data_IF_177568456225
#
_entry.id   IF_177568456225
#
_cell.length_a   1.000
_cell.length_b   1.000
_cell.length_c   1.000
_cell.angle_alpha   90.00
_cell.angle_beta   90.00
_cell.angle_gamma   90.00
#
_symmetry.space_group_name_H-M   'P 1'
#
loop_
_entity.id
_entity.type
_entity.pdbx_description
1 polymer ?
#
# COMPACT_ATOMS: atom_id res chain seq x y z
N UNK A 1 -15.84 58.60 -18.46
CA UNK A 1 -15.81 59.53 -19.91
C UNK A 1 -15.39 59.09 -21.13
N UNK A 2 -15.94 58.18 -21.76
CA UNK A 2 -16.78 58.30 -22.94
C UNK A 2 -16.21 58.81 -24.55
N UNK A 3 -16.36 58.10 -25.45
CA UNK A 3 -15.86 58.06 -26.82
C UNK A 3 -14.91 57.00 -27.38
N UNK A 4 -15.04 56.07 -28.12
CA UNK A 4 -16.19 55.20 -29.08
C UNK A 4 -15.52 56.72 -30.45
N UNK A 5 -15.50 55.70 -31.47
CA UNK A 5 -15.93 55.80 -32.65
C UNK A 5 -14.69 55.89 -33.43
N UNK A 6 -14.39 55.11 -34.57
CA UNK A 6 -15.19 54.15 -35.23
C UNK A 6 -14.61 53.75 -37.00
N UNK A 7 -15.16 52.58 -37.48
CA UNK A 7 -15.43 51.96 -38.42
C UNK A 7 -14.35 52.26 -39.47
N UNK A 8 -14.41 51.00 -40.21
CA UNK A 8 -14.79 50.84 -42.05
C UNK A 8 -14.46 49.06 -42.47
N UNK A 9 -15.88 49.01 -42.63
CA UNK A 9 -15.57 47.41 -43.64
C UNK A 9 -15.22 47.37 -44.82
N UNK A 10 -14.58 46.44 -45.00
CA UNK A 10 -14.77 45.77 -46.61
C UNK A 10 -15.13 44.45 -46.48
N UNK A 11 -16.18 43.65 -47.10
CA UNK A 11 -16.22 42.27 -47.30
C UNK A 11 -15.04 41.83 -48.80
N UNK A 12 -14.16 40.78 -48.60
CA UNK A 12 -14.34 39.57 -49.75
C UNK A 12 -14.51 38.23 -49.11
N UNK A 13 -15.47 37.34 -49.84
CA UNK A 13 -15.56 35.88 -49.10
C UNK A 13 -14.45 34.90 -50.30
N UNK A 14 -14.12 34.01 -49.30
CA UNK A 14 -13.88 32.71 -49.52
C UNK A 14 -13.00 32.13 -48.70
N UNK A 15 -13.72 30.89 -47.69
CA UNK A 15 -14.90 29.80 -47.80
C UNK A 15 -13.99 28.48 -48.38
N UNK A 16 -14.27 28.31 -46.42
CA UNK A 16 -13.99 26.71 -45.76
C UNK A 16 -14.54 26.91 -44.32
N UNK A 17 -16.01 26.28 -43.89
CA UNK A 17 -16.81 26.25 -43.21
C UNK A 17 -15.84 24.89 -42.67
N UNK A 18 -15.22 24.68 -41.78
CA UNK A 18 -15.13 23.70 -41.05
C UNK A 18 -16.23 23.33 -39.77
N UNK A 19 -17.10 21.84 -40.33
CA UNK A 19 -18.43 21.80 -39.56
C UNK A 19 -18.00 21.66 -37.93
N UNK A 20 -18.22 22.12 -37.43
CA UNK A 20 -18.66 21.81 -36.02
C UNK A 20 -19.30 21.28 -35.86
N UNK A 21 -19.20 19.52 -35.78
CA UNK A 21 -19.92 18.57 -35.86
C UNK A 21 -19.89 18.76 -33.66
N UNK A 22 -20.81 19.01 -33.40
CA UNK A 22 -21.60 19.07 -31.99
C UNK A 22 -21.76 17.80 -31.88
N UNK A 23 -21.16 16.88 -31.04
CA UNK A 23 -21.66 15.31 -30.88
C UNK A 23 -22.29 15.41 -29.41
N UNK A 24 -23.42 15.74 -29.11
CA UNK A 24 -24.11 15.75 -27.99
C UNK A 24 -23.58 14.61 -27.02
N UNK A 25 -23.30 14.52 -25.77
CA UNK A 25 -22.89 14.00 -24.95
C UNK A 25 -24.61 13.11 -24.10
N UNK A 26 -24.17 11.59 -25.41
CA UNK A 26 -25.48 11.06 -24.40
C UNK A 26 -25.03 10.44 -23.32
N UNK A 27 -24.98 11.25 -22.34
CA UNK A 27 -25.50 10.40 -20.93
C UNK A 27 -24.24 9.19 -20.32
N UNK A 28 -23.12 9.44 -20.02
CA UNK A 28 -22.29 8.36 -19.36
C UNK A 28 -22.82 7.93 -17.83
N UNK A 29 -24.31 8.67 -17.45
CA UNK A 29 -25.20 8.51 -16.46
C UNK A 29 -25.59 7.26 -17.07
N UNK A 30 -26.11 7.23 -18.00
CA UNK A 30 -27.51 6.23 -18.81
C UNK A 30 -26.65 4.22 -18.24
N UNK A 31 -25.41 4.96 -19.15
CA UNK A 31 -24.16 3.81 -18.84
C UNK A 31 -24.19 3.31 -17.87
N UNK A 32 -24.07 3.99 -16.50
CA UNK A 32 -23.88 3.83 -15.32
C UNK A 32 -25.01 3.11 -14.47
N UNK A 33 -26.04 3.46 -14.85
CA UNK A 33 -27.48 3.40 -14.14
C UNK A 33 -28.01 1.87 -15.04
N UNK A 34 -27.62 1.79 -16.47
CA UNK A 34 -27.58 0.55 -17.05
C UNK A 34 -27.00 -0.37 -16.24
N UNK A 35 -25.72 -0.12 -16.18
CA UNK A 35 -24.42 -1.07 -15.75
C UNK A 35 -24.75 -1.50 -14.19
N UNK A 36 -25.26 -0.65 -13.71
CA UNK A 36 -25.98 -0.89 -12.08
C UNK A 36 -26.98 -1.70 -12.35
N UNK A 37 -28.30 -1.54 -12.50
CA UNK A 37 -29.32 -2.56 -13.00
C UNK A 37 -28.93 -4.02 -13.00
N UNK A 38 -27.66 -4.13 -14.14
CA UNK A 38 -27.47 -5.22 -14.75
C UNK A 38 -26.44 -6.17 -13.30
N UNK A 39 -25.59 -4.87 -12.56
CA UNK A 39 -24.86 -5.85 -11.15
C UNK A 39 -25.54 -5.85 -10.58
N UNK A 40 -26.97 -5.33 -10.11
CA UNK A 40 -27.68 -5.52 -8.82
C UNK A 40 -28.66 -6.79 -9.50
N UNK A 41 -29.15 -7.15 -10.69
CA UNK A 41 -29.44 -8.19 -11.19
C UNK A 41 -28.48 -9.56 -11.12
N UNK A 42 -27.56 -9.40 -11.45
CA UNK A 42 -26.25 -10.28 -11.41
C UNK A 42 -26.03 -10.66 -9.74
N UNK A 43 -25.87 -9.61 -8.89
CA UNK A 43 -25.78 -9.66 -7.32
C UNK A 43 -26.93 -10.29 -7.05
N UNK A 44 -28.45 -10.28 -7.02
CA UNK A 44 -29.39 -11.07 -6.89
C UNK A 44 -29.43 -12.20 -7.05
N UNK A 45 -29.33 -12.31 -8.65
CA UNK A 45 -28.81 -14.18 -8.84
C UNK A 45 -27.73 -14.73 -8.21
N UNK A 46 -26.93 -14.16 -7.78
CA UNK A 46 -25.74 -14.31 -6.53
C UNK A 46 -26.23 -14.87 -5.70
N UNK A 47 -26.84 -13.86 -4.81
CA UNK A 47 -27.41 -14.18 -3.78
C UNK A 47 -28.60 -15.75 -3.52
N UNK A 48 -29.11 -15.45 -4.72
CA UNK A 48 -30.48 -16.39 -5.12
C UNK A 48 -29.59 -18.03 -4.93
N UNK A 49 -28.82 -18.19 -5.83
CA UNK A 49 -27.43 -19.01 -5.58
C UNK A 49 -26.52 -19.49 -4.96
N UNK A 50 -26.17 -18.05 -4.22
CA UNK A 50 -25.49 -18.99 -2.81
C UNK A 50 -25.95 -19.58 -1.94
N UNK A 51 -27.64 -20.19 -2.09
CA UNK A 51 -28.10 -21.36 -1.33
C UNK A 51 -27.54 -22.53 -1.70
N UNK A 52 -27.02 -23.03 -2.84
CA UNK A 52 -26.57 -24.09 -3.36
C UNK A 52 -25.35 -24.64 -3.21
N UNK A 53 -23.78 -23.37 -2.50
CA UNK A 53 -23.11 -24.48 -1.88
C UNK A 53 -21.84 -25.08 -2.50
N UNK A 54 -21.72 -24.20 -4.31
CA UNK A 54 -20.59 -24.84 -5.13
C UNK A 54 -19.27 -24.04 -4.98
N UNK A 55 -18.48 -24.90 -5.08
CA UNK A 55 -17.48 -24.14 -4.74
C UNK A 55 -16.40 -23.43 -5.73
N UNK A 56 -17.04 -23.45 -7.63
CA UNK A 56 -16.72 -22.83 -8.68
C UNK A 56 -16.25 -21.45 -8.42
N UNK A 57 -17.16 -20.66 -7.56
CA UNK A 57 -17.11 -19.37 -7.52
C UNK A 57 -15.57 -18.77 -6.52
N UNK A 58 -15.37 -19.40 -6.05
CA UNK A 58 -14.23 -18.27 -5.41
C UNK A 58 -12.59 -18.62 -6.62
N UNK A 59 -13.13 -19.50 -7.32
CA UNK A 59 -11.84 -19.68 -7.94
C UNK A 59 -12.37 -18.22 -9.37
N UNK A 60 -13.21 -18.30 -9.56
CA UNK A 60 -13.94 -17.20 -10.88
C UNK A 60 -13.66 -15.75 -10.09
N UNK A 61 -13.76 -15.71 -8.94
CA UNK A 61 -13.85 -14.53 -8.49
C UNK A 61 -12.17 -14.16 -8.38
N UNK A 62 -11.16 -15.06 -7.89
CA UNK A 62 -10.16 -15.04 -7.76
C UNK A 62 -8.90 -14.69 -9.35
N UNK A 63 -9.82 -15.67 -10.33
CA UNK A 63 -9.83 -14.98 -11.73
C UNK A 63 -10.10 -13.35 -12.09
N UNK A 64 -11.23 -12.84 -11.56
CA UNK A 64 -11.65 -11.52 -11.97
C UNK A 64 -10.79 -10.52 -11.40
N UNK A 65 -10.20 -10.64 -10.14
CA UNK A 65 -9.16 -10.11 -9.38
C UNK A 65 -7.88 -10.04 -9.82
N UNK A 66 -6.75 -10.83 -10.35
CA UNK A 66 -5.42 -11.11 -10.65
C UNK A 66 -5.08 -9.93 -11.93
N UNK A 67 -5.95 -9.64 -12.63
CA UNK A 67 -5.53 -8.79 -13.72
C UNK A 67 -6.10 -7.00 -13.34
N UNK A 68 -5.26 -6.42 -13.82
CA UNK A 68 -5.00 -5.24 -13.45
C UNK A 68 -5.39 -3.92 -14.71
N UNK A 69 -5.90 -4.60 -15.45
CA UNK A 69 -6.11 -4.48 -16.94
C UNK A 69 -7.34 -4.04 -17.23
N UNK A 70 -8.73 -4.90 -16.62
CA UNK A 70 -9.88 -4.78 -16.74
C UNK A 70 -10.88 -3.77 -16.18
N UNK A 71 -11.87 -3.14 -17.14
CA UNK A 71 -12.65 -2.00 -16.58
C UNK A 71 -13.22 -2.15 -15.36
N UNK A 72 -13.67 -4.01 -15.42
CA UNK A 72 -14.57 -4.36 -14.14
C UNK A 72 -13.61 -4.03 -12.70
N UNK A 73 -12.06 -4.88 -12.94
CA UNK A 73 -11.31 -4.17 -11.77
C UNK A 73 -11.23 -2.42 -11.05
N UNK A 74 -11.30 -2.20 -12.11
CA UNK A 74 -11.40 -0.68 -11.85
C UNK A 74 -12.55 -0.08 -11.06
N UNK A 75 -13.68 -0.22 -11.52
CA UNK A 75 -14.83 -0.11 -11.14
C UNK A 75 -14.76 -0.65 -10.12
N UNK A 76 -14.69 -1.91 -9.24
CA UNK A 76 -14.60 -2.72 -8.38
C UNK A 76 -13.67 -1.80 -7.76
N UNK A 77 -12.37 -1.39 -7.89
CA UNK A 77 -11.69 -0.37 -6.99
C UNK A 77 -11.74 0.66 -6.85
N UNK A 78 -12.46 1.51 -7.44
CA UNK A 78 -13.24 2.44 -7.48
C UNK A 78 -14.44 2.81 -5.97
N UNK A 79 -15.24 1.71 -6.42
CA UNK A 79 -16.18 1.34 -4.92
C UNK A 79 -15.59 0.75 -3.63
N UNK A 80 -13.91 0.67 -4.04
CA UNK A 80 -13.97 -0.11 -2.70
C UNK A 80 -13.17 1.37 -2.20
N UNK A 81 -12.47 2.01 -2.88
CA UNK A 81 -11.64 3.26 -2.72
C UNK A 81 -12.67 4.45 -2.10
N UNK A 82 -13.41 4.76 -2.74
CA UNK A 82 -14.48 6.05 -2.92
C UNK A 82 -15.77 5.92 -2.56
N UNK A 83 -16.37 5.03 -1.89
CA UNK A 83 -17.44 4.81 -1.71
C UNK A 83 -17.51 3.93 -0.30
N UNK A 84 -19.20 4.18 0.25
CA UNK A 84 -19.41 3.27 1.49
C UNK A 84 -19.36 1.93 1.32
N UNK A 85 -19.64 1.46 0.17
CA UNK A 85 -19.56 0.00 0.39
C UNK A 85 -17.88 -0.56 0.80
N UNK A 86 -16.97 0.09 0.06
CA UNK A 86 -15.66 0.09 0.59
C UNK A 86 -15.21 -0.73 2.17
N UNK A 87 -16.21 0.61 2.45
CA UNK A 87 -16.15 0.92 4.25
C UNK A 87 -16.64 -0.24 4.99
N UNK A 88 -17.92 -0.38 4.39
CA UNK A 88 -18.65 -2.11 4.61
C UNK A 88 -17.73 -2.80 4.45
N UNK A 89 -16.92 -3.14 3.41
CA UNK A 89 -16.29 -4.59 2.80
C UNK A 89 -15.53 -4.61 4.27
N UNK A 90 -14.79 -3.21 4.24
CA UNK A 90 -13.55 -3.47 5.44
C UNK A 90 -14.07 -3.70 6.70
N UNK A 91 -15.33 -3.22 7.17
CA UNK A 91 -15.55 -3.20 8.88
C UNK A 91 -16.34 -4.76 8.37
N UNK A 92 -16.43 -5.81 7.43
CA UNK A 92 -17.07 -7.06 7.76
C UNK A 92 -15.73 -8.15 7.52
N UNK A 93 -14.33 -7.51 7.03
CA UNK A 93 -13.07 -8.34 7.21
C UNK A 93 -12.63 -8.01 8.35
N UNK A 94 -12.81 -6.68 8.91
CA UNK A 94 -12.47 -6.59 10.69
C UNK A 94 -13.59 -7.57 11.60
N UNK A 95 -14.56 -8.04 11.50
CA UNK A 95 -15.41 -8.72 12.27
C UNK A 95 -15.09 -10.38 11.89
N UNK A 96 -14.65 -10.49 10.76
CA UNK A 96 -14.17 -12.05 10.05
C UNK A 96 -13.19 -12.01 11.15
N UNK A 97 -12.13 -11.06 10.65
CA UNK A 97 -10.56 -11.12 11.62
C UNK A 97 -10.56 -11.85 12.61
N UNK A 98 -11.42 -11.13 13.16
CA UNK A 98 -11.99 -11.13 14.79
C UNK A 98 -12.42 -12.37 15.59
N UNK A 99 -13.11 -12.69 14.75
CA UNK A 99 -13.64 -14.31 15.24
C UNK A 99 -12.67 -15.26 14.43
N UNK A 100 -11.97 -14.68 13.61
CA UNK A 100 -10.26 -16.18 13.30
C UNK A 100 -9.34 -16.05 14.06
N UNK A 101 -8.95 -14.48 14.48
CA UNK A 101 -8.24 -14.45 15.31
C UNK A 101 -8.61 -13.25 16.77
N UNK A 102 -9.05 -13.85 17.63
CA UNK A 102 -9.55 -12.88 18.40
C UNK A 102 -8.42 -12.71 19.28
N UNK A 103 -7.19 -13.03 19.63
CA UNK A 103 -5.79 -12.69 19.78
C UNK A 103 -4.83 -12.61 19.03
N UNK A 104 -5.68 -11.55 17.79
CA UNK A 104 -4.49 -11.41 16.36
C UNK A 104 -3.64 -12.62 15.81
N UNK A 105 -3.24 -12.12 14.43
CA UNK A 105 -2.74 -13.16 13.89
C UNK A 105 -1.22 -13.37 14.09
N UNK A 106 -1.10 -12.49 14.80
CA UNK A 106 0.42 -12.87 15.57
C UNK A 106 0.77 -12.28 16.93
N UNK A 107 1.16 -12.58 17.77
CA UNK A 107 2.10 -12.04 19.07
C UNK A 107 3.00 -10.95 18.86
N UNK A 108 2.52 -9.95 19.02
CA UNK A 108 3.50 -8.75 19.31
C UNK A 108 5.30 -8.91 19.80
N UNK A 109 6.03 -8.21 19.36
CA UNK A 109 7.13 -8.41 19.83
C UNK A 109 8.00 -6.95 19.74
N UNK A 110 7.61 -6.35 21.02
CA UNK A 110 8.14 -5.00 21.05
C UNK A 110 9.52 -4.95 20.87
N UNK A 111 10.25 -3.83 20.48
CA UNK A 111 11.64 -3.32 19.95
C UNK A 111 11.57 -1.93 20.99
N UNK A 112 12.48 -2.45 22.14
CA UNK A 112 12.66 -1.01 22.85
C UNK A 112 14.07 -0.32 22.99
N UNK A 113 14.63 0.49 22.23
CA UNK A 113 16.08 1.30 22.34
C UNK A 113 16.50 2.57 22.25
N UNK A 114 17.03 3.11 23.68
CA UNK A 114 17.60 3.86 24.00
C UNK A 114 16.16 4.97 24.52
N UNK A 115 15.17 4.35 25.27
CA UNK A 115 13.33 5.04 25.53
C UNK A 115 12.54 4.96 24.05
N UNK A 116 12.60 4.59 22.99
CA UNK A 116 11.65 4.93 21.84
C UNK A 116 11.30 2.99 21.83
N UNK A 117 10.37 2.92 21.28
CA UNK A 117 9.75 1.44 21.50
C UNK A 117 8.87 1.53 20.80
N UNK A 118 9.04 0.35 19.97
CA UNK A 118 8.11 0.21 18.94
C UNK A 118 7.31 -0.78 18.77
N UNK A 119 5.89 -1.40 19.15
CA UNK A 119 5.47 -2.54 19.10
C UNK A 119 4.33 -2.73 17.67
N UNK A 120 4.48 -3.69 17.01
CA UNK A 120 3.88 -4.44 15.91
C UNK A 120 2.57 -4.77 16.58
N UNK A 121 1.92 -4.51 15.82
CA UNK A 121 0.12 -4.31 16.42
C UNK A 121 -0.60 -4.85 15.34
N UNK A 122 -0.90 -6.29 15.57
CA UNK A 122 -1.47 -7.56 14.43
C UNK A 122 -3.13 -7.28 14.34
N UNK A 123 -3.67 -6.60 13.23
CA UNK A 123 -4.60 -6.18 12.70
C UNK A 123 -5.50 -7.08 11.48
N UNK A 124 -6.73 -7.50 11.24
CA UNK A 124 -7.23 -7.80 10.36
C UNK A 124 -6.37 -9.55 10.53
N UNK A 125 -6.86 -9.81 9.53
CA UNK A 125 -5.94 -11.46 8.94
C UNK A 125 -4.75 -11.56 8.68
N UNK A 126 -4.28 -9.85 8.65
CA UNK A 126 -2.44 -10.25 7.80
C UNK A 126 -1.63 -8.66 8.25
N UNK A 127 -2.20 -7.78 8.87
CA UNK A 127 -2.15 -6.40 8.85
C UNK A 127 -0.82 -6.51 9.84
N UNK A 128 -0.28 -4.95 10.14
CA UNK A 128 0.46 -4.54 10.97
C UNK A 128 0.12 -3.24 11.09
N UNK A 129 -0.28 -3.06 11.89
CA UNK A 129 -0.31 -1.01 12.77
C UNK A 129 1.21 -1.07 13.51
N UNK A 130 1.71 0.00 13.95
CA UNK A 130 2.50 0.19 14.63
C UNK A 130 2.69 1.22 14.99
N UNK A 131 2.33 1.16 16.71
CA UNK A 131 2.86 1.66 17.86
C UNK A 131 4.41 2.02 18.08
N UNK A 132 4.54 3.33 17.91
CA UNK A 132 5.95 3.87 18.21
C UNK A 132 5.69 4.95 19.30
N UNK A 133 6.60 4.50 20.57
CA UNK A 133 6.10 5.25 21.60
C UNK A 133 7.35 5.91 21.72
N UNK A 134 7.58 7.05 22.42
CA UNK A 134 9.06 8.26 23.33
C UNK A 134 8.33 7.77 24.70
N UNK A 135 9.20 7.12 25.46
CA UNK A 135 9.03 6.43 26.98
C UNK A 135 9.28 7.23 27.59
N UNK A 136 9.96 8.85 27.29
CA UNK A 136 10.24 9.54 28.15
C UNK A 136 9.27 10.48 28.38
N UNK A 137 8.26 11.25 27.62
CA UNK A 137 7.13 11.66 27.25
C UNK A 137 5.66 10.69 27.58
N UNK A 138 5.60 9.36 27.74
CA UNK A 138 4.72 8.66 27.55
C UNK A 138 3.94 9.54 26.26
N UNK A 139 4.86 9.68 25.16
CA UNK A 139 3.73 10.24 24.03
C UNK A 139 4.06 9.07 22.64
N UNK A 140 2.74 9.28 21.91
CA UNK A 140 3.00 7.55 20.80
C UNK A 140 2.61 8.22 19.77
N UNK A 141 2.96 7.61 18.55
CA UNK A 141 2.48 7.46 16.84
C UNK A 141 2.33 6.65 16.84
N UNK A 142 1.01 6.49 15.77
CA UNK A 142 0.71 5.15 15.23
C UNK A 142 0.57 5.16 13.86
N UNK A 143 1.11 4.14 13.21
CA UNK A 143 0.93 4.39 11.91
C UNK A 143 0.22 3.03 11.37
N UNK A 144 -0.53 3.47 10.51
CA UNK A 144 -1.78 2.49 9.77
C UNK A 144 -2.46 1.90 11.00
N UNK A 145 -3.66 2.97 11.60
CA UNK A 145 -4.53 1.89 12.52
C UNK A 145 -5.66 1.42 11.79
N UNK A 146 -5.32 0.51 11.08
CA UNK A 146 -6.88 -0.31 10.57
C UNK A 146 -7.82 -0.64 11.73
N UNK A 147 -7.15 -0.90 12.85
CA UNK A 147 -8.39 -1.17 13.73
C UNK A 147 -8.16 -0.67 14.63
N UNK A 148 -9.20 0.70 15.33
CA UNK A 148 -9.29 1.43 16.52
C UNK A 148 -9.44 1.07 17.20
N UNK A 149 -10.50 -0.25 17.68
CA UNK A 149 -10.51 -0.91 18.77
C UNK A 149 -9.01 -1.30 19.80
N UNK A 150 -8.22 -2.26 18.34
CA UNK A 150 -7.20 -3.42 19.10
C UNK A 150 -6.33 -1.77 18.99
N UNK A 151 -5.90 -0.74 18.27
CA UNK A 151 -5.11 0.40 19.12
C UNK A 151 -5.20 1.28 19.85
N UNK A 152 -6.42 1.33 20.12
CA UNK A 152 -6.90 2.00 21.38
C UNK A 152 -6.30 0.86 22.62
N UNK A 153 -6.78 -0.36 22.63
CA UNK A 153 -6.44 -1.21 23.80
C UNK A 153 -4.79 -1.32 24.23
N UNK A 154 -4.40 -1.15 23.18
CA UNK A 154 -2.63 -1.25 23.05
C UNK A 154 -2.07 0.18 23.85
N UNK A 155 -2.85 1.30 23.52
CA UNK A 155 -2.32 2.36 23.73
C UNK A 155 -2.73 2.48 24.98
N UNK A 156 -4.14 2.04 25.62
CA UNK A 156 -4.13 1.91 27.38
C UNK A 156 -3.62 0.92 28.38
N UNK A 157 -3.22 -0.40 27.68
CA UNK A 157 -2.08 -0.92 28.37
C UNK A 157 -1.08 -0.43 28.87
N UNK A 158 -0.19 0.47 27.33
CA UNK A 158 1.03 1.21 27.46
C UNK A 158 0.96 2.40 28.15
N UNK A 159 -0.29 3.24 28.72
CA UNK A 159 -0.70 4.09 29.09
C UNK A 159 -0.40 5.63 28.93
N UNK A 160 -0.37 5.46 27.37
CA UNK A 160 0.43 6.61 26.32
C UNK A 160 -0.68 7.72 26.04
N UNK A 161 -0.03 8.75 25.58
CA UNK A 161 -0.97 9.71 24.66
C UNK A 161 -1.04 9.68 23.34
N UNK A 162 -1.49 9.42 22.62
CA UNK A 162 -1.77 9.29 21.11
C UNK A 162 -1.69 11.16 20.55
N UNK A 163 -0.35 10.73 20.06
CA UNK A 163 -0.48 12.81 19.52
C UNK A 163 -0.50 13.04 17.91
N UNK A 164 -0.10 11.60 17.34
CA UNK A 164 -0.04 11.13 16.01
C UNK A 164 -0.30 10.08 15.15
N UNK A 165 -1.30 10.21 13.92
CA UNK A 165 -1.49 8.54 13.53
C UNK A 165 -0.20 8.96 11.84
N UNK A 166 0.55 8.29 11.35
CA UNK A 166 0.99 8.40 10.24
C UNK A 166 0.71 7.74 8.77
N UNK A 167 -0.28 7.87 8.28
CA UNK A 167 -0.99 6.61 7.20
C UNK A 167 0.15 6.75 5.57
N UNK A 168 0.39 5.87 5.49
CA UNK A 168 0.96 5.23 4.32
C UNK A 168 0.43 5.71 3.05
N UNK A 169 -1.14 4.76 2.97
CA UNK A 169 -1.97 5.28 2.27
C UNK A 169 -3.81 4.71 2.41
N UNK A 170 -4.30 5.22 1.39
CA UNK A 170 -5.71 5.39 1.70
C UNK A 170 -6.54 4.43 1.34
N UNK A 171 -6.23 2.96 1.53
CA UNK A 171 -6.85 1.72 1.76
C UNK A 171 -7.11 1.50 2.71
N UNK A 172 -8.42 0.66 3.03
CA UNK A 172 -9.33 1.37 4.46
C UNK A 172 -8.74 -0.24 5.30
N UNK A 173 -7.80 -1.00 4.94
CA UNK A 173 -6.96 -1.80 5.64
C UNK A 173 -5.86 -1.41 6.28
N UNK A 174 -5.17 -0.25 6.41
CA UNK A 174 -4.38 0.93 7.06
C UNK A 174 -4.95 1.96 7.51
N UNK A 175 -6.01 2.82 6.69
CA UNK A 175 -6.56 4.11 7.11
C UNK A 175 -7.71 3.74 8.00
N UNK A 176 -8.61 2.72 7.94
CA UNK A 176 -9.47 2.62 8.39
C UNK A 176 -9.83 3.18 9.53
N UNK A 177 -9.28 3.21 10.80
CA UNK A 177 -9.24 3.60 11.98
C UNK A 177 -9.23 4.96 12.61
N UNK A 178 -8.52 5.53 11.32
CA UNK A 178 -8.00 6.99 11.81
C UNK A 178 -9.24 7.78 12.49
N UNK A 179 -9.91 8.01 11.62
CA UNK A 179 -11.68 8.53 11.93
C UNK A 179 -12.02 8.04 13.25
N UNK A 180 -11.78 6.85 13.32
CA UNK A 180 -12.43 6.28 14.76
C UNK A 180 -11.46 6.46 16.31
N UNK A 181 -10.00 6.66 15.78
CA UNK A 181 -8.98 6.91 17.20
C UNK A 181 -9.14 8.74 17.10
N UNK A 182 -9.11 9.79 16.02
CA UNK A 182 -9.18 11.12 16.23
C UNK A 182 -11.09 11.79 16.86
N UNK A 183 -11.67 10.27 17.14
CA UNK A 183 -13.25 10.44 17.59
C UNK A 183 -12.52 10.34 19.12
N UNK A 184 -11.44 9.63 19.69
CA UNK A 184 -11.27 9.23 20.89
C UNK A 184 -9.99 10.26 21.40
N UNK A 185 -9.23 10.57 20.25
CA UNK A 185 -8.35 11.73 20.83
C UNK A 185 -8.16 12.86 19.98
N UNK A 186 -9.34 14.09 20.26
CA UNK A 186 -9.20 14.82 19.45
C UNK A 186 -8.32 15.89 18.92
N UNK A 187 -6.95 15.73 19.84
CA UNK A 187 -5.63 16.23 19.06
C UNK A 187 -4.97 15.56 18.34
N UNK A 188 -4.84 14.76 17.99
CA UNK A 188 -4.41 13.29 17.10
C UNK A 188 -4.58 14.28 16.30
N UNK A 189 -3.27 14.54 15.05
CA UNK A 189 -2.73 14.54 14.26
C UNK A 189 -2.90 13.81 12.85
N UNK A 190 -3.68 13.62 11.76
CA UNK A 190 -3.36 12.55 11.09
C UNK A 190 -2.64 13.00 9.94
N UNK A 191 -1.61 12.58 9.43
CA UNK A 191 -0.48 12.26 8.36
C UNK A 191 -0.59 11.38 7.87
N UNK A 192 -0.07 12.52 6.47
CA UNK A 192 -0.11 11.32 4.96
C UNK A 192 -0.39 12.20 3.57
N UNK A 193 -0.57 11.74 2.49
CA UNK A 193 -0.63 12.41 1.21
C UNK A 193 -1.93 13.43 1.42
N UNK A 194 -2.09 14.28 0.88
CA UNK A 194 -3.12 14.32 0.23
C UNK A 194 -4.24 13.72 -0.85
N UNK A 195 -2.90 13.31 -2.42
CA UNK A 195 -3.51 13.15 -3.05
C UNK A 195 -4.01 11.83 -2.99
N UNK A 196 -3.97 10.61 -1.80
CA UNK A 196 -4.41 9.54 -1.54
C UNK A 196 -6.18 10.20 -0.91
N UNK A 197 -6.07 10.99 -0.87
CA UNK A 197 -8.06 11.46 -0.51
C UNK A 197 -7.99 10.61 1.33
N UNK A 198 -6.25 10.11 2.04
CA UNK A 198 -6.57 9.32 3.28
C UNK A 198 -7.92 9.99 3.93
N UNK A 199 -8.22 9.02 4.71
CA UNK A 199 -9.74 9.67 5.90
C UNK A 199 -8.94 10.14 7.25
N UNK A 200 -9.91 10.98 7.32
CA UNK A 200 -9.52 11.59 8.59
C UNK A 200 -7.57 12.67 8.46
N UNK A 201 -7.47 12.61 7.16
CA UNK A 201 -6.00 13.73 7.14
C UNK A 201 -6.46 15.05 7.84
N UNK A 202 -5.49 15.14 8.61
CA UNK A 202 -5.47 17.21 9.29
C UNK A 202 -4.46 17.27 8.65
N UNK A 203 -3.17 16.78 8.32
CA UNK A 203 -1.60 17.40 8.01
C UNK A 203 -1.47 16.85 7.08
N UNK A 204 -1.59 17.11 5.24
CA UNK A 204 -0.94 16.78 4.70
C UNK A 204 0.12 16.86 4.36
N UNK A 205 1.49 15.75 3.93
CA UNK A 205 2.65 15.99 3.53
C UNK A 205 3.28 15.78 2.35
N UNK A 206 4.37 16.46 1.88
CA UNK A 206 5.04 15.98 0.65
C UNK A 206 6.39 15.27 0.74
N UNK A 207 6.63 15.34 -0.32
CA UNK A 207 8.10 14.43 0.35
C UNK A 207 9.01 14.86 0.81
N UNK A 208 9.93 14.68 1.42
CA UNK A 208 10.75 14.81 2.57
C UNK A 208 10.25 15.59 3.37
N UNK A 209 9.37 15.87 3.80
CA UNK A 209 8.76 16.42 5.14
C UNK A 209 8.85 15.79 6.09
N UNK A 210 9.13 16.63 7.17
CA UNK A 210 9.47 16.28 8.75
C UNK A 210 8.28 16.23 9.48
N UNK A 211 8.37 14.91 10.47
CA UNK A 211 6.94 14.95 11.37
C UNK A 211 7.84 14.38 12.66
N UNK A 212 7.64 15.79 13.93
CA UNK A 212 8.34 15.52 14.91
C UNK A 212 7.31 15.78 16.34
N UNK A 213 7.52 14.27 17.22
CA UNK A 213 6.79 13.88 18.01
C UNK A 213 7.59 13.39 19.26
N UNK A 214 7.59 14.31 20.44
CA UNK A 214 8.36 13.83 21.52
C UNK A 214 10.61 13.97 20.78
N UNK A 215 10.72 12.94 21.36
CA UNK A 215 12.29 12.57 20.39
C UNK A 215 12.22 11.61 19.54
N UNK A 216 11.12 11.44 18.92
CA UNK A 216 10.90 10.74 17.37
C UNK A 216 10.96 12.20 16.47
N UNK A 217 11.94 11.86 15.33
CA UNK A 217 11.82 12.37 14.53
C UNK A 217 11.38 11.37 13.14
N UNK A 218 10.48 11.68 12.56
CA UNK A 218 10.14 11.28 10.64
C UNK A 218 10.31 11.77 9.97
N UNK A 219 11.01 11.46 8.90
CA UNK A 219 10.95 11.59 7.66
C UNK A 219 10.30 11.13 6.86
N UNK A 220 8.77 11.56 6.00
CA UNK A 220 8.31 10.99 4.96
C UNK A 220 8.94 11.64 3.38
N UNK A 221 8.79 10.01 2.99
CA UNK A 221 9.36 9.83 1.70
C UNK A 221 7.84 9.57 0.59
N UNK A 222 8.03 10.07 0.13
CA UNK A 222 7.04 10.01 -1.15
C UNK A 222 7.13 8.81 -2.24
N UNK A 223 6.30 7.80 -1.90
CA UNK A 223 6.65 6.48 -2.94
C UNK A 223 5.10 5.83 -3.58
N UNK A 224 4.92 6.94 -4.74
CA UNK A 224 3.94 6.63 -5.28
C UNK A 224 4.19 4.77 -6.36
N UNK A 225 3.06 4.33 -6.66
CA UNK A 225 3.51 2.74 -7.21
C UNK A 225 2.03 1.83 -6.81
N UNK A 226 2.11 1.87 -5.36
CA UNK A 226 0.83 0.86 -5.22
C UNK A 226 -0.56 1.74 -5.28
N UNK A 227 -0.30 2.80 -4.34
CA UNK A 227 -1.72 4.15 -4.87
C UNK A 227 -0.70 5.44 -5.11
N UNK A 228 -1.31 5.72 -5.56
CA UNK A 228 -1.22 7.55 -6.51
C UNK A 228 -0.61 8.11 -5.05
N UNK A 229 -0.74 8.46 -3.77
CA UNK A 229 -0.31 8.83 -2.83
C UNK A 229 0.59 8.24 -1.58
N UNK A 230 0.75 7.05 -2.34
CA UNK A 230 1.70 6.46 -1.30
C UNK A 230 2.94 6.99 -0.49
N UNK A 231 2.78 6.88 1.31
CA UNK A 231 3.95 7.36 1.68
C UNK A 231 4.85 6.34 2.80
N UNK A 232 6.03 6.34 2.84
CA UNK A 232 7.03 5.55 3.79
C UNK A 232 7.16 6.79 4.61
N UNK A 233 7.51 6.10 6.14
CA UNK A 233 8.14 6.73 7.16
C UNK A 233 9.38 6.15 7.97
N UNK A 234 10.13 7.20 7.56
CA UNK A 234 11.40 7.10 7.95
C UNK A 234 11.64 8.02 9.33
N UNK A 235 11.54 6.58 10.77
CA UNK A 235 12.10 7.10 11.87
C UNK A 235 13.70 7.31 12.40
N UNK A 236 14.42 8.53 12.17
CA UNK A 236 15.45 8.45 12.31
C UNK A 236 16.55 8.18 13.75
N UNK A 237 16.97 7.40 13.41
CA UNK A 237 17.38 6.09 14.50
C UNK A 237 18.91 7.29 15.39
N UNK A 238 19.46 8.06 14.82
CA UNK A 238 20.62 8.82 15.16
C UNK A 238 20.99 9.33 16.23
N UNK A 239 19.63 10.01 16.34
CA UNK A 239 19.26 11.08 17.92
C UNK A 239 18.79 9.75 18.75
N UNK A 240 19.15 8.57 18.49
CA UNK A 240 18.75 7.59 20.03
C UNK A 240 19.95 6.78 20.08
N UNK A 241 20.89 6.70 19.12
CA UNK A 241 22.11 5.74 18.70
C UNK A 241 21.53 4.21 18.76
N UNK A 242 20.37 4.26 18.04
CA UNK A 242 19.57 3.39 17.27
C UNK A 242 19.80 2.96 15.29
N UNK A 243 19.84 1.76 15.03
CA UNK A 243 19.34 2.05 13.63
C UNK A 243 17.96 2.95 13.46
N UNK A 244 18.26 3.54 12.15
CA UNK A 244 16.79 4.28 11.82
C UNK A 244 15.50 2.81 11.30
N UNK A 245 14.46 3.19 11.18
CA UNK A 245 13.60 2.44 11.31
C UNK A 245 11.98 3.05 10.03
N UNK A 246 12.11 2.26 9.42
CA UNK A 246 11.29 2.54 8.13
C UNK A 246 10.16 1.73 8.05
N UNK A 247 8.75 2.18 8.22
CA UNK A 247 7.51 1.84 7.89
C UNK A 247 7.02 1.79 6.53
N UNK A 248 6.97 0.88 5.68
CA UNK A 248 6.64 0.25 4.44
C UNK A 248 5.42 0.77 3.70
N UNK A 249 4.61 0.21 4.65
CA UNK A 249 3.15 0.20 3.97
C UNK A 249 3.65 -0.93 3.33
N UNK A 250 2.64 -0.73 2.30
CA UNK A 250 2.66 -1.62 0.59
C UNK A 250 3.67 -1.32 0.04
N UNK A 251 4.77 -0.80 -0.02
CA UNK A 251 5.71 -0.06 -0.98
C UNK A 251 6.44 -1.83 -0.87
N UNK A 252 7.02 -1.98 0.03
CA UNK A 252 8.36 -3.35 0.42
C UNK A 252 7.89 -4.46 1.51
N UNK A 253 7.97 -5.45 1.38
CA UNK A 253 7.50 -6.68 2.47
C UNK A 253 8.49 -7.50 2.34
N UNK A 254 9.28 -8.24 3.04
CA UNK A 254 9.77 -9.26 3.18
C UNK A 254 9.55 -10.11 2.27
N UNK A 255 11.14 -9.76 1.48
CA UNK A 255 10.90 -10.85 0.05
C UNK A 255 9.86 -10.53 -1.07
N UNK A 256 8.96 -9.31 -0.57
CA UNK A 256 8.06 -8.65 -1.79
C UNK A 256 8.18 -7.15 -1.75
N UNK A 257 7.27 -6.85 -3.05
CA UNK A 257 6.79 -5.76 -3.32
C UNK A 257 5.07 -5.49 -3.32
N UNK A 258 4.77 -4.47 -2.87
CA UNK A 258 3.20 -3.66 -3.43
C UNK A 258 2.88 -4.38 -4.67
N UNK A 259 1.49 -4.70 -4.74
CA UNK A 259 0.71 -4.71 -6.15
C UNK A 259 0.71 -3.66 -7.04
N UNK A 260 1.01 -2.67 -8.02
CA UNK A 260 0.81 -2.05 -8.62
C UNK A 260 -0.67 -1.53 -8.77
N UNK A 261 -1.34 -0.76 -7.81
CA UNK A 261 -2.67 -0.48 -8.19
C UNK A 261 -2.90 0.70 -9.08
N UNK A 262 -2.14 1.99 -9.03
CA UNK A 262 -2.34 2.78 -9.18
C UNK A 262 -0.68 3.83 -9.81
N UNK A 263 0.14 3.09 -9.94
CA UNK A 263 1.45 3.61 -10.39
C UNK A 263 1.47 2.97 -11.65
N UNK A 264 2.59 2.55 -12.74
CA UNK A 264 3.17 2.16 -13.27
C UNK A 264 4.35 1.10 -12.92
N UNK A 265 5.24 0.54 -13.94
CA UNK A 265 6.67 -0.22 -12.98
C UNK A 265 8.05 1.20 -13.10
N UNK A 266 8.11 1.99 -14.16
CA UNK A 266 8.78 3.01 -13.64
C UNK A 266 8.47 3.88 -12.52
N UNK A 267 7.24 4.09 -12.22
CA UNK A 267 7.01 4.84 -10.95
C UNK A 267 7.43 3.97 -9.83
N UNK A 268 6.55 2.91 -9.82
CA UNK A 268 7.43 1.61 -8.76
C UNK A 268 8.34 1.34 -8.52
N UNK A 269 9.47 1.17 -9.29
CA UNK A 269 11.30 1.24 -9.10
C UNK A 269 11.24 2.44 -9.10
N UNK A 270 10.98 3.87 -9.05
CA UNK A 270 11.83 4.95 -8.28
C UNK A 270 11.46 4.82 -7.09
N UNK A 271 10.25 4.45 -6.57
CA UNK A 271 9.90 4.22 -4.95
C UNK A 271 11.19 3.10 -4.45
N UNK A 272 10.96 2.16 -5.33
CA UNK A 272 12.42 0.75 -4.90
C UNK A 272 13.31 1.57 -4.80
N UNK A 273 13.70 2.13 -5.56
CA UNK A 273 15.18 2.75 -5.37
C UNK A 273 15.38 3.55 -4.20
N UNK A 274 14.47 4.35 -3.92
CA UNK A 274 14.48 5.20 -2.79
C UNK A 274 14.94 4.53 -1.29
N UNK A 275 13.77 3.58 -1.21
CA UNK A 275 14.31 1.75 -0.64
C UNK A 275 15.43 0.93 -0.33
N UNK A 276 16.21 0.88 -1.74
CA UNK A 276 17.57 0.50 -1.48
C UNK A 276 18.34 1.64 -1.80
N UNK A 277 18.41 2.52 -1.12
CA UNK A 277 19.61 3.62 -1.01
C UNK A 277 19.90 3.80 0.46
N UNK A 278 18.81 3.26 1.04
CA UNK A 278 18.82 3.40 2.81
C UNK A 278 19.90 2.70 2.92
N UNK A 279 20.27 2.60 4.40
CA UNK A 279 21.21 2.42 4.93
C UNK A 279 20.94 0.89 5.28
N UNK A 280 21.92 -0.31 5.00
CA UNK A 280 21.55 -1.57 5.37
C UNK A 280 21.32 -1.75 6.72
N UNK A 281 21.69 -1.48 7.34
CA UNK A 281 21.11 -1.55 8.96
C UNK A 281 19.46 -1.26 9.28
N UNK A 282 19.19 -0.39 7.94
CA UNK A 282 17.69 0.53 8.31
C UNK A 282 16.76 -1.04 8.97
N UNK A 283 16.18 -0.66 9.80
CA UNK A 283 15.00 -1.58 10.35
C UNK A 283 13.38 -1.36 9.48
N UNK A 284 13.00 -2.45 8.72
CA UNK A 284 12.25 -2.83 7.77
C UNK A 284 10.88 -3.21 8.57
N UNK A 285 9.75 -2.38 8.66
CA UNK A 285 8.43 -2.47 9.20
C UNK A 285 7.62 -2.70 8.22
N UNK A 286 6.67 -3.26 7.55
CA UNK A 286 6.14 -3.25 6.77
C UNK A 286 4.56 -3.77 7.16
N UNK A 287 3.12 -3.24 5.73
CA UNK A 287 1.72 -2.98 6.33
C UNK A 287 1.47 -4.95 6.31
N UNK A 288 1.92 -6.05 6.26
CA UNK A 288 1.02 -7.63 6.35
C UNK A 288 2.35 -8.45 6.38
N UNK A 289 2.09 -9.41 6.62
CA UNK A 289 2.59 -10.31 7.52
C UNK A 289 2.54 -11.84 6.03
N UNK A 290 3.01 -10.82 4.65
CA UNK A 290 3.20 -12.07 3.50
C UNK A 290 4.48 -12.73 3.50
N UNK A 291 5.48 -12.61 4.59
CA UNK A 291 6.55 -13.67 4.71
C UNK A 291 7.01 -15.08 3.77
N UNK A 292 6.13 -15.78 4.05
CA UNK A 292 5.79 -17.20 3.49
C UNK A 292 5.68 -17.10 2.05
N UNK A 293 5.24 -16.62 1.36
CA UNK A 293 4.18 -16.48 0.23
C UNK A 293 5.57 -15.88 -0.71
N UNK A 294 5.80 -14.74 -0.29
CA UNK A 294 6.73 -13.88 -0.60
C UNK A 294 8.01 -14.92 -0.81
N UNK A 295 8.90 -15.23 0.09
CA UNK A 295 9.57 -16.46 -0.15
C UNK A 295 9.64 -17.17 -1.00
N UNK A 296 8.29 -18.04 -0.92
CA UNK A 296 7.83 -18.97 -1.82
C UNK A 296 7.96 -18.48 -3.46
N UNK A 297 7.50 -17.43 -3.71
CA UNK A 297 7.40 -16.78 -4.81
C UNK A 297 8.80 -16.69 -5.33
N UNK A 298 9.54 -16.23 -4.69
CA UNK A 298 11.27 -15.86 -4.37
C UNK A 298 12.05 -17.25 -4.85
N UNK A 299 11.41 -18.13 -4.51
CA UNK A 299 12.17 -19.22 -4.80
C UNK A 299 11.98 -20.04 -6.14
N UNK A 300 10.71 -19.43 -6.76
CA UNK A 300 10.61 -19.73 -8.16
C UNK A 300 11.40 -18.87 -9.42
N UNK A 301 11.89 -17.80 -8.84
CA UNK A 301 12.43 -16.76 -10.10
C UNK A 301 13.94 -17.23 -9.12
N UNK A 302 14.57 -17.31 -8.45
CA UNK A 302 16.00 -17.61 -7.84
C UNK A 302 16.06 -18.73 -7.02
N UNK A 303 16.15 -19.64 -7.60
CA UNK A 303 15.91 -20.91 -6.64
C UNK A 303 17.44 -21.39 -6.11
N UNK A 304 18.72 -20.81 -6.56
CA UNK A 304 19.80 -21.28 -5.95
C UNK A 304 19.88 -20.00 -5.29
N UNK A 305 19.21 -18.56 -4.24
CA UNK A 305 19.85 -17.81 -3.54
C UNK A 305 19.33 -18.71 -2.26
N UNK A 306 20.76 -18.66 -1.53
CA UNK A 306 20.82 -19.16 -0.33
C UNK A 306 20.36 -18.41 0.92
N UNK A 307 20.59 -16.94 0.93
CA UNK A 307 20.06 -16.41 1.96
C UNK A 307 18.70 -16.35 1.66
N UNK A 308 17.99 -16.62 0.86
CA UNK A 308 16.67 -16.78 0.76
C UNK A 308 16.27 -17.60 0.86
N UNK A 309 16.73 -18.87 1.02
CA UNK A 309 16.33 -20.18 1.79
C UNK A 309 16.63 -20.45 3.65
N UNK A 310 18.22 -19.44 4.04
CA UNK A 310 18.03 -19.45 5.00
C UNK A 310 16.73 -18.59 6.11
N UNK A 311 16.68 -17.07 5.01
CA UNK A 311 15.44 -16.50 5.36
C UNK A 311 14.17 -17.39 5.81
N UNK A 312 14.24 -18.20 4.51
CA UNK A 312 12.73 -19.19 4.66
C UNK A 312 12.96 -19.99 6.38
N UNK A 313 13.60 -20.56 5.94
CA UNK A 313 13.94 -21.74 7.68
C UNK A 313 13.71 -20.47 9.08
N UNK A 314 14.01 -19.07 8.78
CA UNK A 314 13.79 -18.94 10.14
C UNK A 314 12.21 -17.97 9.91
N UNK A 315 11.93 -17.47 8.87
CA UNK A 315 10.44 -17.28 8.96
C UNK A 315 9.33 -18.63 9.43
N UNK A 316 9.37 -19.55 8.67
CA UNK A 316 8.63 -20.78 9.20
C UNK A 316 9.16 -21.26 10.93
N UNK A 317 10.26 -21.28 11.21
CA UNK A 317 10.00 -21.24 12.54
C UNK A 317 9.51 -19.63 13.43
N UNK A 318 9.70 -18.51 12.96
CA UNK A 318 8.93 -17.46 13.68
C UNK A 318 7.20 -17.68 13.78
N UNK A 319 6.63 -18.11 12.32
CA UNK A 319 5.12 -18.39 11.69
C UNK A 319 5.08 -19.48 12.68
N UNK A 320 5.27 -20.78 13.04
CA UNK A 320 5.18 -21.61 14.01
C UNK A 320 5.21 -21.26 15.02
N UNK A 321 5.75 -20.62 15.52
CA UNK A 321 5.24 -19.72 17.03
C UNK A 321 4.58 -18.73 17.22
N UNK A 322 3.43 -18.40 15.48
CA UNK A 322 2.67 -17.28 15.64
C UNK A 322 3.94 -16.24 15.97
N UNK A 323 4.78 -15.67 16.04
CA UNK A 323 5.53 -14.76 15.89
C UNK A 323 5.11 -13.79 14.77
N UNK A 324 5.56 -12.01 15.01
CA UNK A 324 6.07 -11.40 13.80
C UNK A 324 7.12 -11.84 13.11
N UNK A 325 6.94 -11.77 12.10
CA UNK A 325 8.44 -11.67 11.16
C UNK A 325 8.74 -10.27 10.42
N UNK A 326 8.99 -9.10 11.40
CA UNK A 326 9.08 -7.72 10.92
C UNK A 326 9.98 -7.40 12.72
N UNK A 327 11.01 -6.78 12.79
CA UNK A 327 11.27 -6.25 11.24
C UNK A 327 12.67 -6.97 10.76
N UNK A 328 12.26 -6.86 9.94
CA UNK A 328 14.04 -7.69 8.50
C UNK A 328 15.45 -5.90 8.56
N UNK A 329 16.02 -6.44 7.85
CA UNK A 329 17.18 -5.03 7.67
C UNK A 329 17.04 -4.85 6.20
N UNK A 330 17.05 -3.81 5.89
CA UNK A 330 17.06 -3.15 3.94
C UNK A 330 18.30 -4.13 3.48
N UNK A 331 19.45 -4.58 4.55
CA UNK A 331 20.50 -5.01 4.14
C UNK A 331 20.69 -6.50 3.31
N UNK A 332 19.64 -6.87 4.89
CA UNK A 332 18.88 -8.58 4.08
C UNK A 332 17.95 -8.60 3.16
N UNK A 333 17.14 -7.66 3.42
CA UNK A 333 16.30 -7.49 1.68
C UNK A 333 16.77 -7.67 0.69
N UNK A 334 18.27 -6.98 0.56
CA UNK A 334 18.82 -6.52 -0.70
C UNK A 334 19.23 -8.39 -1.46
N UNK A 335 19.56 -8.83 -0.68
CA UNK A 335 19.75 -10.28 -0.42
C UNK A 335 19.04 -11.74 -1.18
N UNK A 336 17.79 -11.09 -0.45
CA UNK A 336 16.97 -12.38 -1.13
C UNK A 336 15.59 -11.88 -1.65
N UNK A 337 14.86 -10.20 -1.92
CA UNK A 337 13.93 -10.02 -1.81
C UNK A 337 14.08 -9.78 -3.49
N UNK A 338 13.67 -10.62 -4.64
CA UNK A 338 13.29 -10.15 -5.68
C UNK A 338 13.35 -8.75 -6.41
N UNK A 339 12.64 -7.80 -5.51
CA UNK A 339 12.45 -6.55 -5.65
C UNK A 339 13.29 -5.95 -5.37
N UNK A 340 14.04 -6.16 -4.90
CA UNK A 340 15.09 -4.93 -4.68
C UNK A 340 16.28 -5.65 -5.47
N UNK A 341 16.70 -6.75 -5.86
CA UNK A 341 17.29 -7.42 -6.53
C UNK A 341 16.98 -7.04 -8.44
N UNK A 342 16.44 -6.19 -8.53
CA UNK A 342 16.23 -5.86 -9.66
C UNK A 342 17.30 -5.50 -10.85
N UNK A 343 18.50 -5.19 -10.17
CA UNK A 343 20.02 -4.45 -10.98
C UNK A 343 20.39 -5.71 -10.78
N UNK A 344 20.37 -7.03 -10.37
CA UNK A 344 21.19 -8.34 -10.15
C UNK A 344 21.43 -8.85 -11.96
N UNK A 345 22.10 -9.07 -12.49
CA UNK A 345 22.46 -10.00 -13.59
C UNK A 345 22.02 -11.33 -13.22
N UNK A 346 22.21 -12.17 -12.02
CA UNK A 346 21.73 -12.96 -11.66
C UNK A 346 20.35 -13.22 -11.77
N UNK A 347 19.58 -12.51 -11.39
CA UNK A 347 17.90 -11.87 -11.69
C UNK A 347 17.39 -12.23 -12.89
N UNK A 348 17.67 -11.20 -13.62
CA UNK A 348 17.85 -11.93 -15.35
C UNK A 348 18.10 -12.67 -15.66
N UNK A 349 19.50 -12.98 -16.02
CA UNK A 349 19.28 -14.68 -16.34
C UNK A 349 18.36 -15.67 -15.77
N UNK A 350 18.49 -15.46 -14.39
CA UNK A 350 17.26 -16.59 -14.24
C UNK A 350 15.68 -16.27 -14.73
N UNK A 351 15.26 -15.32 -14.78
CA UNK A 351 14.08 -14.88 -15.99
C UNK A 351 14.17 -14.90 -17.16
N UNK A 352 15.49 -15.41 -17.69
CA UNK A 352 15.42 -15.35 -19.17
C UNK A 352 15.75 -13.81 -19.98
N UNK A 353 15.72 -12.59 -18.90
CA UNK A 353 15.52 -11.13 -19.52
C UNK A 353 17.05 -10.44 -19.73
N UNK A 354 17.12 -10.32 -21.05
CA UNK A 354 18.41 -9.17 -21.41
C UNK A 354 17.73 -8.27 -21.55
N UNK A 355 19.04 -7.23 -21.58
CA UNK A 355 18.64 -5.73 -21.99
C UNK A 355 19.06 -5.42 -23.86
N UNK A 356 18.56 -4.50 -24.24
CA UNK A 356 18.25 -4.65 -25.73
C UNK A 356 19.27 -3.96 -25.91
N UNK A 357 19.96 -3.97 -26.89
CA UNK A 357 21.15 -2.75 -27.06
C UNK A 357 21.11 -1.65 -26.70
N UNK A 358 20.16 -0.60 -27.83
CA UNK A 358 20.05 0.79 -27.06
C UNK A 358 18.62 1.12 -26.21
N UNK A 359 18.67 0.36 -25.33
CA UNK A 359 17.60 0.13 -24.43
C UNK A 359 18.00 0.98 -22.78
N UNK A 360 17.64 1.90 -22.41
CA UNK A 360 18.28 2.68 -21.46
C UNK A 360 17.87 1.27 -20.16
N UNK A 361 19.00 1.80 -19.01
CA UNK A 361 19.06 1.18 -18.23
C UNK A 361 17.96 0.76 -17.22
N UNK A 362 17.03 2.13 -16.77
CA UNK A 362 16.14 2.61 -16.20
C UNK A 362 14.87 1.56 -16.51
N UNK A 363 14.51 1.86 -17.67
CA UNK A 363 13.53 1.60 -18.57
C UNK A 363 13.49 -0.25 -18.70
N UNK A 364 15.11 -0.89 -18.48
CA UNK A 364 15.05 -2.06 -18.88
C UNK A 364 14.62 -2.76 -17.58
N UNK A 365 15.33 -1.93 -16.12
CA UNK A 365 14.61 -2.52 -14.98
C UNK A 365 13.11 -2.33 -14.36
N UNK A 366 12.55 -1.59 -15.21
CA UNK A 366 11.37 -1.13 -15.17
C UNK A 366 10.66 -2.18 -15.76
N UNK A 367 11.07 -2.84 -16.71
CA UNK A 367 10.98 -3.86 -17.82
C UNK A 367 10.66 -5.54 -16.97
N UNK A 368 12.08 -5.27 -15.98
CA UNK A 368 12.27 -6.83 -15.20
C UNK A 368 11.12 -6.60 -14.03
N UNK A 369 11.36 -5.28 -13.22
CA UNK A 369 10.21 -4.98 -12.16
C UNK A 369 8.89 -5.65 -12.71
N UNK A 370 8.30 -5.06 -13.95
CA UNK A 370 6.87 -5.34 -14.69
C UNK A 370 6.78 -6.97 -14.85
N UNK A 371 7.41 -7.49 -15.64
CA UNK A 371 7.73 -9.39 -15.68
C UNK A 371 7.35 -9.38 -14.12
N UNK A 372 8.32 -9.63 -13.48
CA UNK A 372 8.79 -9.99 -11.90
C UNK A 372 7.11 -9.91 -11.50
N UNK A 373 6.46 -8.75 -11.52
CA UNK A 373 5.41 -8.23 -10.78
C UNK A 373 4.26 -9.26 -10.98
N UNK A 374 4.48 -9.16 -12.49
CA UNK A 374 3.07 -10.04 -13.03
C UNK A 374 3.12 -11.34 -13.21
N UNK A 375 4.70 -12.14 -12.78
CA UNK A 375 4.71 -13.59 -12.58
C UNK A 375 4.31 -13.47 -10.92
N UNK A 376 4.41 -12.62 -10.20
CA UNK A 376 4.06 -12.80 -8.67
C UNK A 376 2.75 -12.47 -8.47
N UNK A 377 1.57 -11.78 -9.44
CA UNK A 377 0.30 -11.98 -9.04
C UNK A 377 -0.30 -12.64 -9.73
N UNK A 378 0.32 -13.82 -10.95
CA UNK A 378 -0.41 -15.11 -11.10
C UNK A 378 -0.15 -16.00 -10.47
N UNK A 379 1.35 -16.02 -9.76
CA UNK A 379 1.38 -17.22 -8.85
C UNK A 379 0.34 -17.31 -7.63
N UNK A 380 0.64 -18.65 -7.42
CA UNK A 380 -0.67 -19.38 -7.07
C UNK A 380 0.40 -20.44 -5.61
N UNK A 381 0.83 -19.87 -4.92
CA UNK A 381 1.04 -21.27 -3.43
C UNK A 381 0.93 -22.19 -4.26
N UNK A 382 1.74 -23.29 -4.19
CA UNK A 382 1.59 -25.04 -4.41
C UNK A 382 1.45 -25.55 -3.66
#
# INVERSE_FOLDING_TARGET
MLLIVGSRRRRNEKGVVKLCQCNMAASDWLVTLVATALFCGVLCLCLRFRRTGRPIWKSLLSKIMARTEKPLFRIAYTLYTRTKLGYMYYKRQMRKAREQFPTGHSRAQPMEVNGIKIIPISVLSDNYSYLVIDTASSVAVVIDPADPQTVQAVLEEEGVILEAILCTHKHWDHSGGNKGLQKLHSLCRVYGNATDNIPGLTHPLSDKDSVDIGRMHFKALFTPGHTVGHMIYLLDGGATGAPSSLFSGDLVFLSGCGRMFEGSASTMLSSLDTVGSLSDETLLWRGHEYAEENLMFAAEVEPRNAARENKYEWVLQQRGQKLCTSPSTIGEEKEYNPFLRIHSSELHQAMGLQQDPDEDWTLFRARVLEELRRRKDLYRGR
#
